data_IF_184078586885
#
_entry.id   IF_184078586885
#
_cell.length_a   1.000
_cell.length_b   1.000
_cell.length_c   1.000
_cell.angle_alpha   90.00
_cell.angle_beta   90.00
_cell.angle_gamma   90.00
#
_symmetry.space_group_name_H-M   'P 1'
#
loop_
_entity.id
_entity.type
_entity.pdbx_description
1 polymer ?
#
# COMPACT_ATOMS: atom_id res chain seq x y z
N UNK A 1 1.42 5.12 8.65
CA UNK A 1 0.58 5.07 7.57
C UNK A 1 1.29 5.56 6.16
N UNK A 2 1.28 5.81 5.33
CA UNK A 2 1.87 6.33 4.03
C UNK A 2 1.26 7.31 3.69
N UNK A 3 2.79 8.36 3.70
CA UNK A 3 2.62 9.76 4.26
C UNK A 3 2.09 10.89 5.34
N UNK A 4 2.15 9.55 5.90
CA UNK A 4 1.42 10.50 7.75
C UNK A 4 3.06 10.21 8.55
N UNK A 5 2.53 11.01 9.70
CA UNK A 5 3.35 11.65 10.86
C UNK A 5 2.87 10.21 12.16
N UNK A 6 4.35 10.41 13.00
CA UNK A 6 3.93 10.13 14.46
C UNK A 6 2.67 10.74 15.04
N UNK A 7 2.48 12.45 14.52
CA UNK A 7 1.86 13.31 15.03
C UNK A 7 0.05 12.46 14.71
N UNK A 8 -0.11 11.77 13.76
CA UNK A 8 -1.70 11.40 13.34
C UNK A 8 -1.47 9.75 14.25
N UNK A 9 -0.64 9.84 15.21
CA UNK A 9 -1.32 8.58 15.81
C UNK A 9 -1.36 9.23 17.74
N UNK A 10 -1.18 10.44 17.64
CA UNK A 10 -1.34 11.43 19.19
C UNK A 10 -2.49 10.32 20.10
N UNK A 11 -3.96 10.80 19.30
CA UNK A 11 -5.19 10.93 19.63
C UNK A 11 -4.94 9.13 20.64
N UNK A 12 -4.72 8.41 19.41
CA UNK A 12 -4.86 6.78 19.45
C UNK A 12 -3.67 6.59 20.59
N UNK A 13 -2.44 6.76 20.44
CA UNK A 13 -1.82 7.01 21.42
C UNK A 13 -2.30 7.48 23.27
N UNK A 14 -2.79 9.24 23.10
CA UNK A 14 -3.65 9.30 24.71
C UNK A 14 -4.55 8.47 24.80
N UNK A 15 -5.39 7.73 23.81
CA UNK A 15 -6.74 7.22 24.51
C UNK A 15 -6.72 5.69 24.55
N UNK A 16 -5.34 5.15 24.58
CA UNK A 16 -4.84 3.86 24.91
C UNK A 16 -3.86 3.90 26.19
N UNK A 17 -3.30 5.28 26.87
CA UNK A 17 -2.94 5.71 27.97
C UNK A 17 -3.87 6.22 29.11
N UNK A 18 -4.82 7.08 28.62
CA UNK A 18 -6.04 7.19 29.39
C UNK A 18 -6.90 5.66 29.98
N UNK A 19 -6.74 4.40 29.06
CA UNK A 19 -7.25 3.07 29.75
C UNK A 19 -6.02 2.34 30.23
N UNK A 20 -4.41 2.88 30.34
CA UNK A 20 -3.77 2.35 31.24
C UNK A 20 -3.11 1.53 30.49
N UNK A 21 -2.98 1.73 28.80
CA UNK A 21 -1.87 0.95 28.02
C UNK A 21 -0.67 2.10 27.64
N UNK A 22 0.29 1.62 28.36
CA UNK A 22 1.42 2.60 28.10
C UNK A 22 2.05 2.26 26.35
N UNK A 23 2.11 3.21 25.61
CA UNK A 23 1.99 3.31 24.45
C UNK A 23 3.71 4.17 23.61
N UNK A 24 3.84 3.78 22.76
CA UNK A 24 4.66 4.34 22.20
C UNK A 24 4.87 4.06 20.61
N UNK A 25 5.37 5.10 19.92
CA UNK A 25 4.66 5.75 18.49
C UNK A 25 6.14 5.75 17.79
N UNK A 26 6.44 5.04 16.79
CA UNK A 26 7.65 5.07 15.56
C UNK A 26 7.49 6.01 14.94
N UNK A 27 8.52 7.36 15.60
CA UNK A 27 8.85 8.28 14.62
C UNK A 27 9.13 8.39 13.75
N UNK A 28 7.87 8.61 12.76
CA UNK A 28 7.98 8.32 11.11
C UNK A 28 7.90 10.05 10.73
N UNK A 29 8.61 10.79 10.05
CA UNK A 29 8.16 11.86 9.66
C UNK A 29 7.27 11.54 8.10
N UNK A 30 7.02 12.71 8.03
CA UNK A 30 6.25 13.05 6.61
C UNK A 30 7.60 13.27 5.43
N UNK A 31 8.77 13.56 5.37
CA UNK A 31 10.04 13.87 5.13
C UNK A 31 10.85 12.51 4.36
N UNK A 32 10.44 11.33 5.85
CA UNK A 32 10.95 10.06 5.87
C UNK A 32 10.66 9.55 4.21
N UNK A 33 9.23 9.71 3.84
CA UNK A 33 8.57 9.17 2.92
C UNK A 33 9.19 9.93 1.66
N UNK A 34 10.11 10.55 1.72
CA UNK A 34 10.81 11.29 0.22
C UNK A 34 11.79 10.41 -0.11
N UNK A 35 12.16 9.63 1.27
CA UNK A 35 13.26 7.87 1.15
C UNK A 35 12.57 7.19 -0.29
N UNK A 36 10.70 6.96 0.66
CA UNK A 36 10.40 6.00 -0.71
C UNK A 36 10.41 6.52 -2.14
N UNK A 37 10.17 8.06 -2.01
CA UNK A 37 10.01 8.36 -3.14
C UNK A 37 10.77 8.38 -4.28
N UNK A 38 12.16 8.63 -3.11
CA UNK A 38 13.45 8.26 -4.07
C UNK A 38 14.01 6.56 -4.64
N UNK A 39 12.70 5.81 -4.53
CA UNK A 39 12.93 4.61 -5.34
C UNK A 39 11.96 4.59 -6.34
N UNK A 40 11.17 5.70 -6.58
CA UNK A 40 11.09 6.45 -8.13
C UNK A 40 11.69 5.94 -9.27
N UNK A 41 13.10 6.39 -8.62
CA UNK A 41 14.58 6.46 -9.66
C UNK A 41 14.87 4.53 -10.26
N UNK A 42 14.12 3.94 -9.56
CA UNK A 42 14.87 2.57 -9.42
C UNK A 42 14.00 1.49 -10.79
N UNK A 43 14.38 1.29 -11.81
CA UNK A 43 13.88 0.41 -12.57
C UNK A 43 12.80 -0.87 -11.82
N UNK A 44 13.66 -1.40 -10.82
CA UNK A 44 12.49 -2.32 -9.94
C UNK A 44 11.07 -1.75 -9.83
N UNK A 45 11.35 -0.65 -9.38
CA UNK A 45 10.20 0.57 -9.17
C UNK A 45 9.13 -0.10 -10.00
N UNK A 46 9.82 0.21 -11.36
CA UNK A 46 8.72 0.46 -12.84
C UNK A 46 8.06 -1.13 -13.25
N UNK A 47 8.97 -2.17 -12.89
CA UNK A 47 8.68 -3.67 -12.99
C UNK A 47 7.82 -4.17 -11.99
N UNK A 48 7.35 -3.64 -10.64
CA UNK A 48 6.99 -3.96 -9.72
C UNK A 48 7.01 -5.05 -8.75
N UNK A 49 9.09 -5.21 -8.81
CA UNK A 49 9.49 -5.90 -8.19
C UNK A 49 9.97 -5.46 -6.64
N UNK A 50 9.69 -4.44 -6.39
CA UNK A 50 10.67 -3.87 -5.24
C UNK A 50 10.63 -4.91 -3.57
N UNK A 51 11.22 -5.21 -3.27
CA UNK A 51 11.63 -6.07 -1.80
C UNK A 51 11.96 -4.94 -1.01
N UNK A 52 11.70 -5.24 0.05
CA UNK A 52 11.53 -4.25 1.64
C UNK A 52 12.98 -3.64 1.90
N UNK A 53 13.75 -4.48 1.83
CA UNK A 53 14.62 -4.12 1.89
C UNK A 53 15.92 -4.06 0.74
N UNK A 54 16.68 -3.29 0.56
CA UNK A 54 16.76 -2.25 1.46
C UNK A 54 16.13 -0.72 1.50
N UNK A 55 15.00 -0.66 0.48
CA UNK A 55 14.27 0.53 0.35
C UNK A 55 13.43 0.97 1.98
N UNK A 56 13.01 -0.07 2.37
CA UNK A 56 12.40 0.18 3.88
C UNK A 56 13.49 -0.06 4.92
N UNK A 57 13.99 0.23 5.19
CA UNK A 57 15.42 0.09 6.18
C UNK A 57 15.02 1.09 7.22
N UNK A 58 14.93 2.27 6.56
CA UNK A 58 14.99 3.67 7.71
C UNK A 58 13.75 3.22 8.70
N UNK A 59 12.72 2.76 8.02
CA UNK A 59 10.83 2.80 8.63
C UNK A 59 11.12 1.49 9.42
N UNK A 60 12.38 0.04 9.06
CA UNK A 60 12.06 -0.69 9.97
C UNK A 60 13.17 -0.71 11.27
N UNK A 61 14.10 0.48 11.10
CA UNK A 61 15.31 0.94 11.63
C UNK A 61 14.29 1.85 12.94
N UNK A 62 12.82 2.76 12.77
CA UNK A 62 12.37 3.38 13.61
C UNK A 62 11.35 2.47 14.31
N UNK A 63 10.79 1.34 13.42
CA UNK A 63 10.05 0.27 14.73
C UNK A 63 11.16 -0.37 15.49
N UNK A 64 12.20 -0.85 15.22
CA UNK A 64 13.01 -1.20 16.12
C UNK A 64 13.27 -1.10 17.11
N UNK A 65 13.43 0.56 17.23
CA UNK A 65 13.86 1.82 17.91
C UNK A 65 12.41 1.95 19.08
N UNK A 66 11.69 2.00 18.53
CA UNK A 66 10.01 1.90 19.59
C UNK A 66 9.61 1.10 20.29
N UNK A 67 9.95 -0.87 19.92
CA UNK A 67 9.87 -1.78 20.08
C UNK A 67 10.95 -1.96 21.59
N UNK A 68 12.10 -1.31 21.34
CA UNK A 68 13.41 -1.56 22.19
C UNK A 68 12.75 -0.69 23.89
N UNK A 69 12.09 0.70 23.10
CA UNK A 69 11.85 1.50 24.30
C UNK A 69 10.28 0.92 24.83
N UNK A 70 9.88 0.11 24.28
CA UNK A 70 8.44 -0.45 24.85
C UNK A 70 8.93 -1.34 25.96
N UNK A 71 10.16 -2.42 24.90
CA UNK A 71 10.67 -3.38 26.15
C UNK A 71 10.90 -3.04 27.33
N UNK A 72 12.02 -1.74 27.03
CA UNK A 72 12.34 -1.60 28.88
C UNK A 72 11.26 -0.96 29.66
N UNK A 73 9.95 -0.69 29.06
CA UNK A 73 8.82 -0.48 30.21
C UNK A 73 8.42 -1.73 30.51
N UNK A 74 7.62 -2.71 29.40
CA UNK A 74 7.18 -3.88 29.59
C UNK A 74 7.93 -4.71 30.39
N UNK A 75 9.60 -4.42 31.05
CA UNK A 75 10.31 -5.42 32.09
C UNK A 75 10.08 -7.06 31.87
N UNK A 76 10.48 -7.41 30.86
CA UNK A 76 9.60 -8.84 30.56
C UNK A 76 8.80 -9.33 30.52
N UNK A 77 7.59 -8.33 30.41
CA UNK A 77 6.44 -8.40 29.71
C UNK A 77 6.58 -8.81 27.92
N UNK A 78 5.54 -9.22 26.97
CA UNK A 78 5.84 -9.20 25.81
C UNK A 78 4.55 -7.67 25.47
N UNK A 79 4.73 -6.97 24.30
CA UNK A 79 3.67 -5.77 23.83
C UNK A 79 3.05 -5.86 22.37
N UNK A 80 2.75 -4.87 22.08
CA UNK A 80 1.36 -5.40 21.16
C UNK A 80 1.60 -4.36 20.27
N UNK A 81 2.14 -4.72 18.93
CA UNK A 81 2.10 -4.40 17.45
C UNK A 81 1.00 -3.41 17.07
N UNK A 82 0.73 -2.00 16.49
CA UNK A 82 -0.53 -1.73 16.08
C UNK A 82 -0.21 -0.97 14.76
N UNK A 83 -0.63 -1.36 13.57
CA UNK A 83 0.21 -0.96 12.62
C UNK A 83 -1.26 -0.86 11.59
N UNK A 84 -1.28 0.95 10.89
CA UNK A 84 -2.24 1.30 9.87
C UNK A 84 -1.69 1.05 8.51
N UNK A 85 -2.75 0.90 7.48
CA UNK A 85 -2.28 0.87 5.91
C UNK A 85 -0.75 0.09 5.83
N UNK A 86 0.21 0.49 5.45
CA UNK A 86 1.25 0.47 5.13
C UNK A 86 2.33 -0.06 6.16
N UNK A 87 2.11 0.47 7.49
CA UNK A 87 2.53 -0.14 8.95
C UNK A 87 2.04 -0.97 9.21
N UNK A 88 1.14 -1.91 8.68
CA UNK A 88 0.05 -3.01 9.39
C UNK A 88 1.03 -4.10 8.28
N UNK A 89 1.14 -3.70 7.15
CA UNK A 89 2.35 -4.88 6.47
C UNK A 89 3.62 -4.58 6.71
N UNK A 90 4.36 -3.87 7.15
CA UNK A 90 5.68 -3.85 7.31
C UNK A 90 5.68 -4.11 8.69
N UNK A 91 5.07 -4.24 9.60
CA UNK A 91 4.99 -4.91 11.16
C UNK A 91 5.22 -5.98 10.57
N UNK A 92 4.46 -6.84 9.44
CA UNK A 92 4.62 -8.35 9.29
C UNK A 92 6.13 -8.65 8.31
N UNK A 93 6.70 -7.10 7.76
CA UNK A 93 8.26 -7.59 7.72
C UNK A 93 9.17 -7.95 8.71
N UNK A 94 8.71 -6.64 9.67
CA UNK A 94 9.27 -6.55 11.28
C UNK A 94 9.59 -7.65 12.12
N UNK A 95 8.06 -8.65 11.81
CA UNK A 95 8.05 -10.05 12.72
C UNK A 95 8.94 -10.94 11.92
N UNK A 96 8.53 -11.11 10.44
CA UNK A 96 10.06 -12.03 9.55
C UNK A 96 11.25 -12.10 9.63
N UNK A 97 11.46 -11.00 10.43
CA UNK A 97 12.94 -10.30 9.87
C UNK A 97 13.93 -10.24 11.45
N UNK A 98 12.93 -9.38 12.75
CA UNK A 98 13.46 -9.31 13.70
C UNK A 98 13.02 -10.80 14.36
N UNK A 99 12.08 -11.57 14.55
CA UNK A 99 11.56 -12.23 15.36
C UNK A 99 10.17 -11.72 16.32
N UNK A 100 9.32 -12.46 17.03
CA UNK A 100 8.24 -12.40 17.11
C UNK A 100 8.11 -12.31 18.49
N UNK A 101 9.25 -12.96 19.46
CA UNK A 101 9.23 -13.75 21.10
C UNK A 101 9.31 -12.28 22.05
N UNK A 102 9.17 -11.17 21.52
CA UNK A 102 9.02 -9.79 22.65
C UNK A 102 7.35 -9.67 21.78
N UNK A 103 6.87 -10.23 21.15
CA UNK A 103 5.32 -9.47 20.69
C UNK A 103 4.02 -10.49 21.08
N UNK A 104 3.29 -10.08 21.51
CA UNK A 104 2.03 -10.89 21.99
C UNK A 104 1.19 -10.86 20.82
N UNK A 105 0.65 -9.55 20.28
CA UNK A 105 -0.24 -9.21 19.67
C UNK A 105 0.01 -8.31 18.00
N UNK A 106 0.09 -8.70 17.19
CA UNK A 106 0.07 -7.68 15.80
C UNK A 106 -1.52 -7.52 15.65
N UNK A 107 -2.14 -5.75 15.94
CA UNK A 107 -2.95 -5.39 15.32
C UNK A 107 -2.62 -4.56 14.21
N UNK A 108 -4.04 -4.97 13.07
CA UNK A 108 -3.55 -3.88 11.78
C UNK A 108 -4.75 -3.00 11.63
N UNK A 109 -5.13 -1.89 11.47
CA UNK A 109 -5.93 -1.43 10.91
C UNK A 109 -6.08 -0.92 9.52
N UNK A 110 -7.16 -1.19 8.93
CA UNK A 110 -7.32 -1.22 7.25
C UNK A 110 -6.36 -1.36 6.19
N UNK A 111 -5.04 -2.37 6.87
CA UNK A 111 -3.81 -2.38 6.12
C UNK A 111 -4.45 -3.62 4.89
N UNK A 112 -3.92 -3.61 3.81
CA UNK A 112 -4.09 -4.49 2.93
C UNK A 112 -3.54 -5.61 3.00
N UNK A 113 -3.82 -6.90 3.44
CA UNK A 113 -2.80 -8.18 3.48
C UNK A 113 -2.69 -9.05 2.65
N UNK A 114 -2.73 -8.47 1.08
CA UNK A 114 -2.54 -9.22 -0.15
C UNK A 114 -2.68 -8.24 -1.22
N UNK A 115 -1.92 -8.48 -2.28
CA UNK A 115 -1.47 -7.87 -3.66
C UNK A 115 -2.13 -7.69 -4.07
N UNK A 116 -2.77 -6.91 -5.00
CA UNK A 116 -3.46 -6.33 -6.02
C UNK A 116 -3.71 -7.81 -7.48
N UNK A 117 -4.52 -8.03 -8.10
CA UNK A 117 -4.50 -9.24 -8.72
C UNK A 117 -4.05 -8.85 -9.91
N UNK A 118 -2.47 -9.86 -10.66
CA UNK A 118 -1.88 -9.66 -11.55
C UNK A 118 -2.60 -9.89 -12.92
N UNK A 119 -2.06 -8.91 -14.08
CA UNK A 119 -2.55 -9.14 -15.43
C UNK A 119 -4.19 -8.56 -15.43
N UNK A 120 -4.47 -8.22 -14.62
CA UNK A 120 -5.72 -7.15 -14.88
C UNK A 120 -5.75 -5.75 -15.48
N UNK A 121 -6.47 -5.44 -16.36
CA UNK A 121 -6.20 -4.27 -17.03
C UNK A 121 -6.65 -3.24 -16.35
N UNK A 122 -6.11 -2.37 -16.17
CA UNK A 122 -6.47 -1.16 -15.65
C UNK A 122 -6.38 -1.66 -13.90
N UNK A 123 -5.50 -2.38 -13.07
CA UNK A 123 -5.01 -2.40 -12.05
C UNK A 123 -3.55 -2.44 -12.39
N UNK A 124 -2.89 -1.25 -11.12
CA UNK A 124 -1.42 -1.20 -10.80
C UNK A 124 -1.77 -1.32 -9.50
N UNK A 125 -0.35 -2.05 -9.33
CA UNK A 125 -0.10 -2.71 -7.76
C UNK A 125 0.91 -0.99 -7.60
N UNK A 126 -0.30 -0.28 -6.45
CA UNK A 126 0.53 0.81 -5.79
C UNK A 126 1.63 0.25 -4.70
N UNK A 127 1.84 -0.82 -4.33
CA UNK A 127 3.18 -1.21 -3.23
C UNK A 127 4.10 -1.49 -4.48
N UNK A 128 4.04 -1.77 -5.69
CA UNK A 128 5.25 -2.06 -6.74
C UNK A 128 5.79 -3.32 -6.44
N UNK A 129 4.85 -4.65 -5.82
CA UNK A 129 5.62 -5.22 -5.81
C UNK A 129 6.15 -5.39 -3.90
N UNK A 130 6.11 -4.80 -3.15
CA UNK A 130 6.33 -4.88 -1.90
C UNK A 130 5.17 -6.00 -1.63
N UNK A 131 3.85 -5.75 -1.47
CA UNK A 131 2.93 -6.34 -0.89
C UNK A 131 2.72 -7.84 -1.31
N UNK A 132 3.39 -8.19 -2.57
CA UNK A 132 3.80 -9.34 -3.52
C UNK A 132 4.88 -10.34 -2.39
N UNK A 133 6.05 -9.57 -1.92
CA UNK A 133 6.84 -10.02 -0.89
C UNK A 133 6.13 -9.91 0.19
N UNK A 134 5.67 -9.76 0.93
CA UNK A 134 5.13 -9.55 2.45
C UNK A 134 4.48 -10.65 2.23
N UNK A 135 2.89 -11.21 1.88
CA UNK A 135 2.55 -12.33 1.34
C UNK A 135 2.84 -13.74 0.74
N UNK A 136 3.98 -13.53 0.06
CA UNK A 136 4.84 -14.76 0.00
C UNK A 136 5.89 -15.30 1.00
N UNK A 137 6.66 -14.31 1.78
CA UNK A 137 7.86 -14.44 2.59
C UNK A 137 8.10 -13.71 4.21
N UNK A 138 6.59 -13.10 4.32
CA UNK A 138 6.45 -12.74 5.32
C UNK A 138 5.46 -13.63 5.90
N UNK A 139 5.52 -14.20 7.56
CA UNK A 139 4.75 -15.57 8.00
C UNK A 139 3.02 -14.65 8.09
N UNK A 140 1.62 -15.34 7.49
CA UNK A 140 0.68 -14.97 7.61
C UNK A 140 0.72 -16.15 9.35
N UNK A 141 0.66 -15.28 10.61
CA UNK A 141 0.35 -16.00 11.53
C UNK A 141 -0.30 -17.29 11.83
N UNK A 142 0.17 -18.27 11.65
CA UNK A 142 -0.86 -19.41 11.48
C UNK A 142 -1.25 -19.90 12.87
N UNK A 143 -2.51 -20.60 13.42
CA UNK A 143 -2.56 -20.97 15.18
C UNK A 143 -1.91 -21.47 15.58
N UNK A 144 -0.52 -21.31 15.32
CA UNK A 144 0.64 -22.16 15.84
C UNK A 144 1.47 -21.15 16.43
N UNK A 145 1.19 -19.95 15.78
CA UNK A 145 2.18 -18.32 16.57
C UNK A 145 1.98 -18.05 17.69
N UNK A 146 2.53 -18.09 18.44
CA UNK A 146 2.77 -17.15 19.86
C UNK A 146 1.79 -16.14 20.00
N UNK A 147 1.81 -15.14 18.75
CA UNK A 147 1.50 -14.27 18.39
C UNK A 147 0.44 -14.00 17.65
N UNK A 148 -0.96 -13.12 18.41
CA UNK A 148 -2.50 -12.81 18.02
C UNK A 148 -2.18 -12.20 16.80
N UNK A 149 -2.76 -12.30 15.54
CA UNK A 149 -3.09 -11.42 14.86
C UNK A 149 -4.54 -11.25 14.60
N UNK A 150 -5.15 -9.63 14.63
CA UNK A 150 -6.34 -8.95 14.66
C UNK A 150 -6.06 -8.20 13.29
N UNK A 151 -6.91 -7.80 12.44
CA UNK A 151 -7.41 -7.07 11.24
C UNK A 151 -8.39 -6.41 11.76
N UNK A 152 -8.88 -4.93 11.78
CA UNK A 152 -10.12 -4.31 11.67
C UNK A 152 -10.05 -3.46 10.34
N UNK A 153 -11.00 -3.95 10.09
CA UNK A 153 -10.81 -3.52 8.07
C UNK A 153 -12.32 -2.95 8.65
N UNK A 154 -12.80 -1.92 7.52
CA UNK A 154 -13.81 -1.05 7.14
C UNK A 154 -14.96 -2.49 5.87
N UNK A 155 -16.41 -1.68 6.32
CA UNK A 155 -16.76 -2.60 4.76
C UNK A 155 -15.88 -1.87 3.43
N UNK A 156 -15.60 -2.76 2.46
CA UNK A 156 -14.83 -2.91 1.77
C UNK A 156 -16.00 -2.65 0.45
N UNK A 157 -16.33 -0.95 -0.55
CA UNK A 157 -16.57 -1.12 -1.49
C UNK A 157 -16.10 -1.47 -3.21
N UNK A 158 -16.85 -2.58 -3.67
CA UNK A 158 -16.59 -2.42 -4.74
C UNK A 158 -16.56 -1.28 -5.96
N UNK A 159 -15.94 -0.85 -6.66
CA UNK A 159 -16.26 -0.34 -7.38
C UNK A 159 -16.40 -0.45 -8.61
N UNK A 160 -17.47 0.16 -9.49
CA UNK A 160 -18.40 -0.67 -11.05
C UNK A 160 -17.11 0.10 -11.87
N UNK A 161 -17.44 -0.81 -12.60
CA UNK A 161 -17.01 -1.08 -14.25
C UNK A 161 -17.12 -0.42 -14.63
N UNK A 162 -16.08 0.96 -15.18
CA UNK A 162 -16.65 2.22 -16.21
C UNK A 162 -16.49 2.06 -17.82
N UNK A 163 -16.15 0.12 -18.07
CA UNK A 163 -16.39 0.10 -19.37
C UNK A 163 -17.42 -0.45 -19.45
N UNK A 164 -19.08 -0.09 -19.70
CA UNK A 164 -19.80 -1.02 -20.46
C UNK A 164 -19.27 -1.04 -22.01
N UNK A 165 -18.45 -1.90 -22.44
CA UNK A 165 -18.10 -1.63 -23.79
C UNK A 165 -19.03 -3.10 -24.44
N UNK A 166 -19.25 -2.33 -26.14
CA UNK A 166 -19.61 -3.18 -26.57
C UNK A 166 -18.12 -3.96 -27.08
N UNK A 167 -18.25 -5.41 -27.56
CA UNK A 167 -16.95 -6.03 -27.47
C UNK A 167 -16.37 -5.34 -28.56
N UNK A 168 -15.04 -4.80 -28.25
CA UNK A 168 -13.85 -4.63 -28.85
C UNK A 168 -12.61 -5.47 -27.57
N UNK A 169 -12.44 -5.95 -29.03
CA UNK A 169 -10.83 -7.09 -28.73
C UNK A 169 -9.93 -6.63 -28.09
N UNK A 170 -9.11 -6.46 -27.03
CA UNK A 170 -8.10 -6.28 -26.56
C UNK A 170 -6.42 -6.04 -27.42
N UNK A 171 -6.46 -6.72 -28.37
CA UNK A 171 -6.04 -6.79 -29.53
C UNK A 171 -5.55 -4.91 -30.37
N UNK A 172 -6.40 -4.64 -30.05
CA UNK A 172 -6.78 -3.58 -30.94
C UNK A 172 -6.71 -2.33 -30.18
N UNK A 173 -5.92 -2.32 -29.02
CA UNK A 173 -6.04 -1.13 -27.99
C UNK A 173 -4.45 -0.95 -27.25
N UNK A 174 -4.47 0.18 -28.09
CA UNK A 174 -2.87 0.74 -27.51
C UNK A 174 -2.81 1.92 -27.08
N UNK A 175 -2.25 1.85 -25.63
CA UNK A 175 -2.03 3.06 -24.48
C UNK A 175 -1.04 3.73 -24.54
N UNK A 176 -1.40 5.04 -24.47
CA UNK A 176 -0.06 5.75 -24.66
C UNK A 176 -0.16 6.56 -22.92
N UNK A 177 0.57 6.43 -22.49
CA UNK A 177 0.40 7.82 -21.37
C UNK A 177 1.26 9.10 -21.90
N UNK A 178 -0.29 9.91 -21.46
CA UNK A 178 0.71 11.24 -21.30
C UNK A 178 1.52 12.11 -20.60
N UNK A 179 2.45 13.04 -20.66
CA UNK A 179 3.72 13.33 -19.22
C UNK A 179 3.02 13.51 -18.18
N UNK A 180 1.93 13.69 -18.00
CA UNK A 180 0.73 14.37 -16.90
C UNK A 180 0.28 13.12 -16.38
N UNK A 181 0.45 11.87 -16.42
CA UNK A 181 0.30 10.73 -15.91
C UNK A 181 -1.58 10.13 -16.82
N UNK A 182 -1.62 10.93 -17.38
CA UNK A 182 -3.25 10.52 -18.05
C UNK A 182 -3.05 9.59 -19.10
N UNK A 183 -3.91 8.63 -19.04
CA UNK A 183 -3.80 7.47 -19.73
C UNK A 183 -4.88 7.75 -20.78
N UNK A 184 -4.32 8.02 -21.96
CA UNK A 184 -4.82 7.86 -23.54
C UNK A 184 -5.12 5.89 -24.17
N UNK A 185 -6.55 5.91 -24.49
CA UNK A 185 -6.28 5.24 -25.10
C UNK A 185 -6.71 5.23 -26.60
N UNK A 186 -6.01 5.14 -27.92
CA UNK A 186 -5.68 4.95 -29.22
C UNK A 186 -6.42 4.24 -29.87
N UNK A 187 -7.80 4.24 -29.81
CA UNK A 187 -8.26 3.03 -30.77
C UNK A 187 -7.70 2.73 -32.15
N UNK A 188 -6.57 1.89 -33.25
CA UNK A 188 -6.33 1.28 -34.04
C UNK A 188 -7.04 0.98 -34.77
N UNK A 189 -7.77 1.86 -35.97
CA UNK A 189 -8.68 1.30 -37.32
C UNK A 189 -8.00 1.03 -38.41
N UNK A 190 -8.21 -0.47 -38.32
CA UNK A 190 -7.15 -1.10 -39.86
C UNK A 190 -6.75 -0.12 -40.87
N UNK A 191 -7.47 0.70 -41.43
CA UNK A 191 -7.11 1.26 -42.54
C UNK A 191 -6.29 2.51 -41.92
N UNK A 192 -4.84 2.02 -43.07
CA UNK A 192 -3.82 2.76 -42.95
C UNK A 192 -4.35 4.27 -44.02
N UNK A 193 -4.78 4.88 -43.34
CA UNK A 193 -5.08 6.92 -43.56
C UNK A 193 -4.82 7.65 -42.50
N UNK A 194 -3.53 8.45 -42.89
CA UNK A 194 -3.44 9.87 -42.05
C UNK A 194 -4.46 10.59 -41.98
N UNK A 195 -4.96 10.26 -40.98
CA UNK A 195 -6.15 11.36 -40.88
C UNK A 195 -5.25 13.01 -40.09
N UNK A 196 -6.19 13.97 -40.77
CA UNK A 196 -5.35 14.74 -40.82
C UNK A 196 -6.46 15.85 -39.27
N UNK A 197 -5.31 16.92 -39.04
CA UNK A 197 -5.77 17.30 -37.62
C UNK A 197 -7.17 18.39 -37.65
N UNK A 198 -8.05 17.97 -38.97
CA UNK A 198 -8.89 19.02 -38.95
C UNK A 198 -10.73 18.20 -38.57
N UNK A 199 -10.10 16.85 -37.86
CA UNK A 199 -11.14 16.05 -37.56
C UNK A 199 -11.67 16.22 -35.59
N UNK A 200 -11.40 16.98 -35.08
CA UNK A 200 -11.56 16.84 -33.54
C UNK A 200 -12.11 17.79 -32.95
N UNK A 201 -12.96 17.62 -33.85
CA UNK A 201 -14.45 18.06 -33.81
C UNK A 201 -15.72 17.19 -33.07
N UNK A 202 -15.61 15.92 -32.98
CA UNK A 202 -16.62 15.25 -32.46
C UNK A 202 -16.38 13.82 -31.15
N UNK A 203 -15.09 14.23 -30.23
CA UNK A 203 -14.60 13.55 -29.52
C UNK A 203 -15.06 13.72 -28.10
N UNK A 204 -16.34 13.39 -27.71
CA UNK A 204 -16.91 13.63 -26.71
C UNK A 204 -15.84 13.65 -25.28
N UNK A 205 -15.61 14.59 -24.55
CA UNK A 205 -14.45 14.78 -23.59
C UNK A 205 -14.36 13.73 -22.42
N UNK A 206 -13.99 12.96 -22.76
CA UNK A 206 -13.76 11.57 -21.80
C UNK A 206 -13.18 11.78 -20.51
N UNK A 207 -13.95 12.30 -19.83
CA UNK A 207 -13.65 12.30 -18.28
C UNK A 207 -12.99 11.24 -17.84
N UNK A 208 -11.87 11.39 -17.81
CA UNK A 208 -10.87 9.60 -17.06
C UNK A 208 -11.06 10.28 -15.27
N UNK A 209 -12.02 9.26 -15.15
CA UNK A 209 -12.16 8.91 -13.93
C UNK A 209 -11.02 8.12 -13.64
N UNK A 210 -9.81 8.14 -13.23
CA UNK A 210 -8.70 7.28 -12.90
C UNK A 210 -9.47 6.15 -12.06
N UNK A 211 -9.74 4.78 -12.14
CA UNK A 211 -9.55 3.34 -11.27
C UNK A 211 -8.97 3.98 -10.23
N UNK A 212 -9.45 4.49 -8.95
CA UNK A 212 -8.38 4.16 -7.65
C UNK A 212 -8.84 3.15 -7.30
N UNK A 213 -8.74 1.86 -7.03
CA UNK A 213 -8.49 0.82 -6.41
C UNK A 213 -8.02 1.40 -4.64
N UNK A 214 -8.58 1.88 -3.64
CA UNK A 214 -8.30 2.42 -2.27
C UNK A 214 -9.44 2.04 -1.54
N UNK A 215 -8.75 1.30 -0.29
CA UNK A 215 -9.80 1.24 0.60
C UNK A 215 -10.13 2.78 1.13
N UNK A 216 -10.82 3.36 0.87
CA UNK A 216 -11.47 4.63 1.20
C UNK A 216 -12.35 4.68 2.50
N UNK A 217 -11.76 4.91 3.23
CA UNK A 217 -12.58 5.19 4.61
C UNK A 217 -13.55 6.32 4.41
N UNK A 218 -14.85 6.03 4.46
CA UNK A 218 -15.86 7.14 5.08
C UNK A 218 -15.25 7.58 6.14
N UNK A 219 -15.49 8.74 7.10
CA UNK A 219 -15.70 9.05 7.97
C UNK A 219 -17.38 9.44 8.36
#
# INVERSE_FOLDING_TARGET
>A
GLGKSAGDYQQLASSLEAKGVRTFVAEISQLDWLRYASGLLDGNFWKGTLCPRPLLDWYLIKIKEAVYEANLVANGGKISLIGHSIGGWIARVYLAEFGMDEISLLLTLGTPHRPPPKGVLGVIDQTRGLLDYVDKYCPVVNHESMVKYVCIAGRYMKGECLLKSPKIKASDMESIADVNGNLLIIGRNKDNHYMNEDSIGGLASLKLNARIVGQGYKQ
#
